data_IF_775701652739
#
_entry.id   IF_775701652739
#
_cell.length_a   1.000
_cell.length_b   1.000
_cell.length_c   1.000
_cell.angle_alpha   90.00
_cell.angle_beta   90.00
_cell.angle_gamma   90.00
#
_symmetry.space_group_name_H-M   'P 1'
#
loop_
_entity.id
_entity.type
_entity.pdbx_description
1 polymer ?
#
# COMPACT_ATOMS: atom_id res chain seq x y z
N UNK A 1 24.78 8.63 -12.68
CA UNK A 1 23.36 8.79 -12.15
C UNK A 1 23.08 10.43 -12.70
N UNK A 2 21.69 10.49 -13.04
CA UNK A 2 20.94 11.76 -13.21
C UNK A 2 20.85 12.59 -11.57
N UNK A 3 21.52 13.43 -11.27
CA UNK A 3 20.86 14.02 -10.04
C UNK A 3 19.60 14.28 -10.29
N UNK A 4 18.29 14.21 -9.12
CA UNK A 4 17.25 14.69 -9.13
C UNK A 4 17.02 15.71 -8.73
N UNK A 5 17.33 17.33 -9.56
CA UNK A 5 17.40 18.63 -9.31
C UNK A 5 15.64 18.66 -9.62
N UNK A 6 15.08 19.31 -8.58
CA UNK A 6 13.98 19.67 -9.18
C UNK A 6 13.35 21.46 -8.18
N UNK A 7 12.59 22.15 -8.77
CA UNK A 7 13.13 23.43 -8.98
C UNK A 7 11.40 23.77 -8.34
N UNK A 8 11.30 22.49 -7.39
CA UNK A 8 9.87 22.84 -6.75
C UNK A 8 9.99 23.34 -5.05
N UNK A 9 9.01 24.05 -5.08
CA UNK A 9 8.74 24.63 -3.40
C UNK A 9 8.25 23.09 -2.42
N UNK A 10 8.34 23.58 -1.58
CA UNK A 10 7.88 22.23 -0.19
C UNK A 10 6.12 22.26 -0.40
N UNK A 11 5.66 23.87 -0.57
CA UNK A 11 4.30 23.60 -0.87
C UNK A 11 4.03 23.31 -2.29
N UNK A 12 4.45 23.51 -3.41
CA UNK A 12 4.50 22.71 -4.40
C UNK A 12 3.91 21.00 -4.43
N UNK A 13 5.00 20.57 -3.64
CA UNK A 13 5.28 18.99 -3.58
C UNK A 13 4.06 18.66 -3.07
N UNK A 14 3.64 19.41 -1.58
CA UNK A 14 2.37 19.16 -0.63
C UNK A 14 1.30 18.99 -1.85
N UNK A 15 1.43 20.11 -2.21
CA UNK A 15 -0.19 20.12 -3.57
C UNK A 15 -0.63 18.98 -3.86
N UNK A 16 0.53 18.65 -4.81
CA UNK A 16 1.08 17.52 -5.77
C UNK A 16 0.39 16.47 -4.93
N UNK A 17 1.23 16.19 -3.88
CA UNK A 17 1.09 15.11 -3.31
C UNK A 17 -0.48 14.85 -2.82
N UNK A 18 -1.21 16.05 -2.48
CA UNK A 18 -2.56 16.58 -2.14
C UNK A 18 -3.34 15.90 -3.35
N UNK A 19 -3.45 16.57 -4.66
CA UNK A 19 -3.89 16.00 -5.84
C UNK A 19 -4.30 15.13 -6.01
N UNK A 20 -2.72 14.38 -6.11
CA UNK A 20 -2.95 12.72 -5.89
C UNK A 20 -3.39 11.83 -5.40
N UNK A 21 -4.19 12.23 -4.16
CA UNK A 21 -4.57 11.65 -2.66
C UNK A 21 -5.99 11.04 -3.32
N UNK A 22 -6.35 11.14 -4.30
CA UNK A 22 -7.84 10.74 -4.43
C UNK A 22 -7.48 10.08 -6.12
N UNK A 23 -6.47 9.78 -6.59
CA UNK A 23 -6.12 8.99 -7.77
C UNK A 23 -5.49 7.57 -7.17
N UNK A 24 -4.78 7.73 -5.98
CA UNK A 24 -3.89 6.41 -5.90
C UNK A 24 -4.13 5.58 -4.40
N UNK A 25 -3.81 4.65 -4.58
CA UNK A 25 -4.12 4.06 -3.01
C UNK A 25 -3.11 4.22 -2.46
N UNK A 26 -1.69 4.36 -2.70
CA UNK A 26 -0.51 4.29 -2.18
C UNK A 26 -1.02 6.11 -1.45
N UNK A 27 0.44 5.94 0.18
CA UNK A 27 0.48 6.63 0.85
C UNK A 27 1.95 7.29 0.06
N UNK A 28 1.31 8.84 -0.65
CA UNK A 28 2.46 9.36 -1.18
C UNK A 28 2.99 10.39 0.04
N UNK A 29 4.57 10.29 0.45
CA UNK A 29 4.79 11.37 1.16
C UNK A 29 5.85 12.38 0.70
N UNK A 30 6.14 13.69 1.76
CA UNK A 30 7.54 14.15 1.16
C UNK A 30 7.99 14.44 2.56
N UNK A 31 9.23 14.07 2.80
CA UNK A 31 10.30 14.55 4.03
C UNK A 31 11.02 15.55 3.70
N UNK A 32 10.85 16.85 4.27
CA UNK A 32 12.38 18.02 4.19
C UNK A 32 12.69 17.38 5.08
N UNK A 33 13.88 17.03 5.04
CA UNK A 33 15.26 16.59 5.26
C UNK A 33 15.79 17.79 6.19
N UNK A 34 15.64 18.70 5.70
CA UNK A 34 16.60 19.92 6.44
C UNK A 34 15.76 21.01 7.42
N UNK A 35 14.04 20.69 7.37
CA UNK A 35 13.47 21.19 8.37
C UNK A 35 13.02 20.51 9.05
N UNK A 36 12.96 19.06 9.16
CA UNK A 36 12.88 17.43 9.83
C UNK A 36 11.32 17.44 10.03
N UNK A 37 10.29 18.28 8.46
CA UNK A 37 8.76 18.25 8.46
C UNK A 37 8.44 17.01 7.68
N UNK A 38 7.35 16.18 7.67
CA UNK A 38 6.56 15.26 7.36
C UNK A 38 5.94 16.30 6.74
N UNK A 39 5.30 15.61 5.40
CA UNK A 39 3.71 15.47 4.53
C UNK A 39 3.50 14.12 4.48
N UNK A 40 1.63 13.99 3.98
CA UNK A 40 1.98 12.41 3.65
C UNK A 40 0.06 12.92 3.29
N UNK A 41 -0.16 11.61 2.31
CA UNK A 41 -1.57 11.66 2.03
C UNK A 41 -2.71 11.59 3.24
N UNK A 42 -3.25 12.13 2.89
CA UNK A 42 -4.75 12.38 4.56
C UNK A 42 -5.34 11.58 4.83
N UNK A 43 -5.70 10.48 3.68
CA UNK A 43 -6.11 8.86 4.15
C UNK A 43 -5.16 8.21 4.96
N UNK A 44 -3.56 8.29 4.83
CA UNK A 44 -2.91 7.85 5.20
C UNK A 44 -3.39 7.70 6.57
N UNK A 45 -3.33 9.11 7.33
CA UNK A 45 -3.80 9.43 8.78
C UNK A 45 -4.94 8.23 9.13
N UNK A 46 -5.96 8.58 8.26
CA UNK A 46 -7.09 7.09 9.26
C UNK A 46 -6.79 5.84 9.40
N UNK A 47 -5.74 5.32 8.80
CA UNK A 47 -4.96 4.20 8.43
C UNK A 47 -4.00 3.76 9.44
N UNK A 48 -3.38 4.59 10.07
CA UNK A 48 -2.04 4.51 10.86
C UNK A 48 -2.04 5.46 12.05
N UNK A 49 -1.11 5.53 12.83
CA UNK A 49 -1.39 6.49 14.27
C UNK A 49 -0.29 7.36 14.15
N UNK A 50 -0.48 7.49 12.55
CA UNK A 50 0.29 9.63 12.39
C UNK A 50 -0.49 10.26 13.11
N UNK A 51 0.52 11.05 13.73
CA UNK A 51 -0.01 12.42 14.46
C UNK A 51 -1.10 13.51 13.93
N UNK A 52 -0.82 13.67 12.31
CA UNK A 52 -1.57 14.31 11.13
C UNK A 52 -0.93 13.84 10.15
N UNK A 53 -1.39 14.56 9.01
CA UNK A 53 -1.10 14.81 7.35
C UNK A 53 0.29 15.47 7.15
N UNK A 54 0.52 15.86 8.40
CA UNK A 54 1.80 17.16 8.04
C UNK A 54 2.12 17.15 10.32
N UNK A 55 3.42 17.11 10.16
CA UNK A 55 3.70 17.60 11.04
C UNK A 55 5.45 18.03 11.14
N UNK A 56 5.88 18.17 11.88
CA UNK A 56 7.53 18.94 12.53
C UNK A 56 7.84 18.10 13.27
N UNK A 57 8.83 17.82 13.90
CA UNK A 57 9.91 17.06 14.56
C UNK A 57 9.95 15.34 13.79
N UNK A 58 9.81 15.31 12.43
CA UNK A 58 9.58 14.22 11.85
C UNK A 58 10.11 13.26 12.15
N UNK A 59 11.81 12.92 12.63
CA UNK A 59 12.11 11.95 13.20
C UNK A 59 12.03 11.43 14.51
N UNK A 60 11.45 12.16 15.47
CA UNK A 60 11.47 11.93 16.52
C UNK A 60 9.41 11.07 16.85
N UNK A 61 8.92 11.80 15.84
CA UNK A 61 7.71 11.49 15.57
C UNK A 61 7.20 9.98 14.70
N UNK A 62 8.15 9.67 14.27
CA UNK A 62 8.42 8.16 14.10
C UNK A 62 7.82 7.12 14.96
N UNK A 63 8.90 7.30 16.26
CA UNK A 63 8.53 6.44 17.47
C UNK A 63 6.91 6.03 17.79
N UNK A 64 6.24 6.67 17.14
CA UNK A 64 4.64 6.82 17.86
C UNK A 64 4.08 5.84 16.94
N UNK A 65 4.29 6.05 15.40
CA UNK A 65 3.89 4.92 14.74
C UNK A 65 4.70 3.55 13.78
N UNK A 66 5.78 4.33 13.85
CA UNK A 66 7.05 3.16 13.69
C UNK A 66 6.62 2.08 14.71
N UNK A 67 6.83 0.56 14.45
CA UNK A 67 6.90 -0.62 15.09
C UNK A 67 8.40 -0.16 16.04
N UNK A 68 8.50 -0.48 17.43
CA UNK A 68 9.44 -0.13 17.86
C UNK A 68 11.03 -0.72 17.38
N UNK A 69 11.22 -2.17 17.14
CA UNK A 69 11.74 -3.50 16.78
C UNK A 69 12.80 -2.64 15.59
N UNK A 70 11.48 -2.06 14.64
CA UNK A 70 12.18 -1.23 13.41
C UNK A 70 12.63 -0.32 13.40
N UNK A 71 12.88 0.56 14.60
CA UNK A 71 12.83 2.24 14.18
C UNK A 71 14.66 2.03 14.29
N UNK A 72 15.45 1.53 14.71
CA UNK A 72 17.04 1.23 14.98
C UNK A 72 17.68 1.48 13.19
N UNK A 73 16.83 0.56 12.28
CA UNK A 73 17.16 0.04 10.83
C UNK A 73 16.50 1.60 9.96
N UNK A 74 15.46 2.01 10.72
CA UNK A 74 15.02 3.52 9.75
C UNK A 74 15.96 4.68 10.03
N UNK A 75 16.46 4.67 11.34
CA UNK A 75 17.02 5.93 11.53
C UNK A 75 18.55 5.85 11.12
N UNK A 76 19.14 4.65 11.08
CA UNK A 76 20.33 4.52 10.38
C UNK A 76 19.89 4.61 8.85
N UNK A 77 19.14 4.09 7.90
CA UNK A 77 18.96 4.65 6.75
C UNK A 77 18.71 5.94 6.70
N UNK A 78 18.18 6.49 7.77
CA UNK A 78 17.75 8.45 7.58
C UNK A 78 19.05 8.95 7.59
N UNK A 79 20.11 8.31 8.57
CA UNK A 79 21.31 8.59 8.21
C UNK A 79 22.01 9.00 7.40
N UNK A 80 22.19 8.10 6.59
CA UNK A 80 22.49 8.16 5.66
C UNK A 80 22.40 8.70 4.14
N UNK A 81 20.82 8.89 4.36
CA UNK A 81 20.13 9.56 3.46
C UNK A 81 20.82 11.35 3.93
N UNK A 82 20.33 11.94 5.05
CA UNK A 82 21.13 13.14 5.76
C UNK A 82 22.49 13.62 5.55
N UNK A 83 23.19 12.55 5.73
CA UNK A 83 24.54 12.34 5.22
C UNK A 83 25.19 12.57 3.90
N UNK A 84 24.35 12.04 2.96
CA UNK A 84 24.61 12.09 1.30
C UNK A 84 24.77 10.38 0.93
N UNK A 85 24.99 9.92 1.71
CA UNK A 85 25.49 8.60 1.26
C UNK A 85 24.55 7.36 0.77
N UNK A 86 23.19 7.95 0.78
CA UNK A 86 22.58 7.38 -0.37
C UNK A 86 21.37 8.33 -0.74
N UNK A 87 21.01 7.89 -1.88
CA UNK A 87 20.20 8.89 -2.51
C UNK A 87 18.67 8.24 -3.02
N UNK A 88 18.18 7.06 -2.31
CA UNK A 88 16.82 6.40 -2.71
C UNK A 88 17.05 5.76 -0.99
N UNK A 89 15.52 5.60 -1.41
CA UNK A 89 14.89 4.77 0.29
C UNK A 89 14.75 3.85 -0.08
N UNK A 90 14.67 2.83 0.32
CA UNK A 90 13.60 1.46 -0.03
C UNK A 90 13.48 -0.03 1.22
N UNK A 91 13.00 0.50 1.94
CA UNK A 91 12.91 -0.04 3.02
C UNK A 91 11.42 -1.34 3.43
N UNK A 92 11.41 -2.11 3.54
CA UNK A 92 10.85 -2.85 4.23
C UNK A 92 10.33 -2.72 5.46
N UNK A 93 9.27 -2.20 6.90
CA UNK A 93 9.26 -2.03 8.14
C UNK A 93 8.27 -1.79 8.13
N UNK A 94 7.63 -2.14 9.93
CA UNK A 94 5.72 -2.00 10.34
C UNK A 94 5.45 -0.80 10.79
N UNK A 95 4.61 -0.68 10.18
CA UNK A 95 3.57 0.47 10.70
C UNK A 95 2.64 0.53 11.80
N UNK A 96 2.27 0.91 12.80
CA UNK A 96 1.30 0.76 13.77
C UNK A 96 0.21 0.91 13.10
N UNK A 97 -1.05 0.28 12.52
CA UNK A 97 -2.53 0.98 12.37
C UNK A 97 -2.96 1.80 13.93
N UNK A 98 -4.25 2.28 13.72
CA UNK A 98 -5.00 2.72 14.14
C UNK A 98 -5.23 2.17 15.83
N UNK A 99 -5.56 0.77 15.99
CA UNK A 99 -5.60 -0.36 16.73
C UNK A 99 -4.06 -0.65 17.46
N UNK A 100 -2.60 -0.38 16.81
CA UNK A 100 -1.62 -0.17 17.41
C UNK A 100 -1.18 -1.62 17.45
N UNK A 101 -1.99 -2.53 15.84
CA UNK A 101 -1.23 -3.61 15.27
C UNK A 101 -0.14 -3.18 14.18
N UNK A 102 1.15 -4.31 14.09
CA UNK A 102 1.93 -3.47 13.08
C UNK A 102 1.47 -4.36 11.62
N UNK A 103 1.94 -2.90 11.00
CA UNK A 103 1.29 -3.66 9.51
C UNK A 103 2.58 -3.56 8.69
N UNK A 104 2.78 -4.11 8.27
CA UNK A 104 3.83 -4.06 6.81
C UNK A 104 4.05 -3.43 5.95
N UNK A 105 5.20 -2.89 5.95
CA UNK A 105 4.77 -1.43 4.33
C UNK A 105 6.00 -1.63 3.77
N UNK A 106 6.24 -1.07 2.49
CA UNK A 106 7.08 -1.12 1.80
C UNK A 106 6.92 0.26 1.12
N UNK A 107 8.11 1.00 2.15
CA UNK A 107 8.54 2.47 1.55
C UNK A 107 9.40 3.15 0.74
N UNK A 108 9.28 3.35 -0.29
CA UNK A 108 10.14 4.07 -1.72
C UNK A 108 9.86 5.60 -1.61
N UNK A 109 11.10 5.83 -2.09
CA UNK A 109 11.24 7.28 -2.43
C UNK A 109 12.33 7.87 -2.92
N UNK A 110 12.93 8.89 -3.23
CA UNK A 110 13.76 9.30 -4.16
C UNK A 110 14.30 10.72 -3.12
N UNK A 111 15.62 11.11 -2.99
CA UNK A 111 16.31 12.12 -2.12
C UNK A 111 16.51 13.51 -3.77
N UNK A 112 15.88 14.79 -3.39
CA UNK A 112 15.66 15.70 -3.99
C UNK A 112 16.87 16.89 -3.51
N UNK A 113 17.99 16.79 -4.23
CA UNK A 113 19.23 18.26 -3.97
C UNK A 113 18.67 19.28 -4.28
N UNK A 114 19.52 20.10 -2.92
CA UNK A 114 19.34 21.49 -3.11
C UNK A 114 20.92 21.38 -4.72
N UNK A 115 21.07 23.06 -4.79
CA UNK A 115 21.55 23.67 -5.80
C UNK A 115 23.26 23.12 -4.83
N UNK A 116 23.21 22.87 -4.16
CA UNK A 116 24.63 22.83 -3.15
C UNK A 116 25.02 21.22 -3.38
N UNK A 117 24.08 20.70 -3.94
CA UNK A 117 24.52 19.04 -3.88
C UNK A 117 23.98 17.94 -2.64
N UNK A 118 23.53 19.43 -1.33
CA UNK A 118 22.75 18.60 -0.36
C UNK A 118 21.39 17.90 -0.10
N UNK A 119 21.13 16.96 0.65
CA UNK A 119 19.62 16.40 0.60
C UNK A 119 18.73 17.18 0.59
N UNK A 120 17.43 17.32 0.45
CA UNK A 120 16.51 18.26 0.61
C UNK A 120 14.98 17.85 1.11
N UNK A 121 15.07 16.92 0.27
CA UNK A 121 13.76 16.25 -0.28
C UNK A 121 13.95 15.11 0.08
N UNK A 122 12.82 14.18 0.67
CA UNK A 122 13.30 12.84 0.31
C UNK A 122 11.20 12.57 0.02
N UNK A 123 11.21 12.17 -1.16
CA UNK A 123 9.55 12.12 -1.55
C UNK A 123 9.91 10.97 -2.23
N UNK A 124 7.99 10.11 -2.07
CA UNK A 124 7.84 8.43 -2.10
C UNK A 124 6.38 8.36 -1.61
N UNK A 125 6.28 7.34 -1.68
CA UNK A 125 5.25 6.34 -1.26
C UNK A 125 5.21 5.14 -0.55
N UNK A 126 4.24 4.70 0.00
CA UNK A 126 4.40 3.65 1.53
C UNK A 126 2.93 2.85 0.81
N UNK A 127 3.82 1.82 0.68
CA UNK A 127 2.03 0.86 -0.07
C UNK A 127 2.11 -0.39 1.23
N UNK A 128 1.09 -1.05 1.84
CA UNK A 128 0.90 -2.33 3.02
C UNK A 128 1.33 -3.46 2.34
N UNK A 129 2.29 -4.17 2.30
CA UNK A 129 2.49 -5.58 1.98
C UNK A 129 1.54 -6.55 2.36
N UNK A 130 1.03 -7.22 1.67
CA UNK A 130 -0.69 -7.99 1.46
C UNK A 130 -1.41 -7.63 1.17
N UNK A 131 -1.74 -5.98 0.91
CA UNK A 131 -3.69 -5.25 0.73
C UNK A 131 -3.46 -5.53 0.05
N UNK A 132 -2.86 -5.37 -0.99
CA UNK A 132 -2.95 -4.67 -2.66
C UNK A 132 -2.99 -5.38 -3.45
N UNK A 133 -3.11 -6.61 -4.03
CA UNK A 133 -3.47 -7.31 -4.84
C UNK A 133 -5.39 -7.19 -4.94
N UNK A 134 -5.84 -6.18 -5.75
CA UNK A 134 -6.97 -6.09 -5.70
C UNK A 134 -7.72 -6.89 -6.58
N UNK A 135 -6.63 -7.62 -7.87
CA UNK A 135 -6.73 -8.21 -8.43
C UNK A 135 -6.08 -9.41 -8.45
N UNK A 136 -6.27 -10.99 -8.74
CA UNK A 136 -5.73 -11.75 -8.44
C UNK A 136 -5.06 -12.27 -10.24
N UNK A 137 -3.60 -12.58 -10.07
CA UNK A 137 -3.09 -12.57 -11.40
C UNK A 137 -3.11 -14.01 -12.07
N UNK A 138 -3.82 -14.37 -11.26
CA UNK A 138 -4.20 -16.17 -11.91
C UNK A 138 -5.36 -16.52 -11.79
N UNK A 139 -6.82 -15.89 -11.43
CA UNK A 139 -7.63 -16.00 -11.83
C UNK A 139 -8.41 -14.80 -12.74
N UNK A 140 -7.73 -13.77 -12.42
CA UNK A 140 -8.08 -12.52 -13.07
C UNK A 140 -9.22 -11.67 -12.77
N UNK A 141 -9.60 -11.99 -11.20
CA UNK A 141 -10.79 -11.49 -10.00
C UNK A 141 -10.30 -11.00 -9.54
N UNK A 142 -10.94 -10.00 -8.85
CA UNK A 142 -10.93 -8.59 -7.67
C UNK A 142 -10.84 -9.75 -6.55
N UNK A 143 -10.35 -9.22 -5.63
CA UNK A 143 -9.58 -9.77 -4.21
C UNK A 143 -10.56 -8.93 -3.15
N UNK A 144 -10.36 -9.74 -2.02
CA UNK A 144 -11.43 -9.05 -0.68
C UNK A 144 -11.50 -7.80 -0.37
N UNK A 145 -10.49 -7.21 -0.73
CA UNK A 145 -10.57 -5.55 -0.63
C UNK A 145 -11.50 -4.75 -1.77
N UNK A 146 -11.38 -5.11 -2.96
CA UNK A 146 -12.48 -5.02 -3.79
C UNK A 146 -13.79 -5.18 -3.11
N UNK A 147 -13.99 -6.37 -2.62
CA UNK A 147 -15.21 -6.74 -2.34
C UNK A 147 -16.19 -6.12 -1.06
N UNK A 148 -14.66 -5.70 -0.17
CA UNK A 148 -15.42 -4.79 0.63
C UNK A 148 -15.69 -3.69 0.29
N UNK A 149 -14.96 -2.82 -0.45
CA UNK A 149 -15.97 -1.69 -0.88
C UNK A 149 -16.84 -1.71 -1.89
N UNK A 150 -16.91 -2.60 -2.74
CA UNK A 150 -18.51 -2.79 -2.94
C UNK A 150 -19.59 -3.31 -2.36
N UNK A 151 -19.23 -3.59 -1.35
CA UNK A 151 -20.69 -3.80 -0.05
C UNK A 151 -20.41 -2.73 0.15
N UNK A 152 -19.46 -2.20 0.81
CA UNK A 152 -19.80 -0.53 1.85
C UNK A 152 -20.87 0.58 0.78
N UNK A 153 -20.43 0.25 -0.20
CA UNK A 153 -21.07 1.14 -1.32
C UNK A 153 -22.21 0.54 -0.95
N UNK A 154 -22.81 -0.26 -1.84
CA UNK A 154 -24.36 -1.02 -1.71
C UNK A 154 -24.96 -0.61 -0.75
N UNK A 155 -24.24 -1.13 0.61
CA UNK A 155 -25.16 -0.34 2.04
C UNK A 155 -25.41 0.52 2.12
N UNK A 156 -24.60 1.57 1.85
CA UNK A 156 -24.83 3.44 2.25
C UNK A 156 -26.04 3.54 1.37
N UNK A 157 -26.02 3.16 -0.08
CA UNK A 157 -27.48 3.10 -0.78
C UNK A 157 -28.32 2.36 -0.78
N UNK A 158 -28.32 1.79 0.82
CA UNK A 158 -29.92 0.52 1.25
C UNK A 158 -29.95 -0.23 0.19
N UNK A 159 -29.02 -1.15 -0.74
CA UNK A 159 -29.29 -1.99 -1.81
C UNK A 159 -29.18 -3.09 -1.53
N UNK A 160 -30.02 -3.82 -1.42
CA UNK A 160 -30.11 -5.15 -0.97
C UNK A 160 -29.72 -6.66 -2.09
N UNK A 161 -29.16 -7.42 -1.52
CA UNK A 161 -28.78 -8.37 -2.41
C UNK A 161 -28.20 -10.16 -1.38
N UNK A 162 -27.39 -11.00 -2.41
CA UNK A 162 -27.19 -12.23 -1.73
C UNK A 162 -25.59 -12.26 -1.68
N UNK A 163 -24.85 -12.90 -1.26
CA UNK A 163 -23.53 -13.42 -1.10
C UNK A 163 -23.76 -14.98 -1.53
N UNK A 164 -22.79 -15.33 -1.74
CA UNK A 164 -22.60 -16.62 -2.63
C UNK A 164 -21.32 -17.28 -2.36
N UNK A 165 -20.75 -17.99 -1.23
CA UNK A 165 -19.15 -18.38 -1.37
C UNK A 165 -19.27 -20.05 -1.63
N UNK A 166 -18.41 -19.80 -2.91
CA UNK A 166 -17.73 -21.20 -3.46
C UNK A 166 -16.83 -21.21 -2.88
N UNK A 167 -16.23 -23.01 -2.92
CA UNK A 167 -15.07 -23.14 -2.87
C UNK A 167 -14.64 -24.25 -3.80
N UNK A 168 -13.64 -24.30 -3.85
CA UNK A 168 -12.50 -25.78 -4.43
C UNK A 168 -12.46 -26.83 -3.81
N UNK A 169 -13.76 -28.16 -3.34
CA UNK A 169 -12.90 -29.25 -2.26
C UNK A 169 -11.44 -29.48 -2.77
N UNK A 170 -11.03 -29.70 -1.52
CA UNK A 170 -9.33 -29.91 -1.18
C UNK A 170 -8.22 -29.28 -1.92
N UNK A 171 -8.77 -28.33 -2.42
CA UNK A 171 -7.74 -27.04 -2.92
C UNK A 171 -6.51 -27.34 -2.68
N UNK A 172 -6.16 -26.90 -1.56
CA UNK A 172 -4.81 -27.22 -1.01
C UNK A 172 -3.98 -28.66 -1.25
N UNK A 173 -4.85 -29.71 -0.88
CA UNK A 173 -4.36 -31.16 -1.08
C UNK A 173 -4.14 -31.37 -2.60
N UNK A 174 -4.73 -30.51 -3.59
CA UNK A 174 -4.21 -30.38 -4.75
C UNK A 174 -3.14 -29.99 -4.58
N UNK A 175 -2.39 -28.82 -4.50
CA UNK A 175 -1.67 -27.84 -4.69
C UNK A 175 -0.34 -28.87 -3.70
N UNK A 176 -0.64 -29.27 -2.73
CA UNK A 176 0.36 -29.97 -2.05
C UNK A 176 0.83 -31.55 -3.16
N UNK A 177 -0.10 -32.23 -3.70
CA UNK A 177 0.06 -33.28 -4.59
C UNK A 177 0.15 -33.16 -5.37
N UNK A 178 -0.37 -32.23 -6.76
CA UNK A 178 0.20 -31.94 -8.04
C UNK A 178 0.91 -30.76 -8.25
N UNK A 179 1.36 -30.09 -7.11
CA UNK A 179 2.23 -28.73 -6.89
C UNK A 179 1.35 -27.80 -7.61
N UNK A 180 1.96 -26.29 -7.39
CA UNK A 180 1.16 -24.98 -7.26
C UNK A 180 0.86 -24.76 -8.70
N UNK A 181 1.74 -24.99 -9.82
CA UNK A 181 1.18 -24.83 -11.05
C UNK A 181 -0.31 -25.39 -11.79
N UNK A 182 -0.63 -26.76 -11.09
CA UNK A 182 -1.58 -27.39 -11.48
C UNK A 182 -2.79 -26.41 -10.65
N UNK A 183 -2.47 -26.40 -9.39
CA UNK A 183 -3.43 -25.74 -8.73
C UNK A 183 -4.01 -24.06 -9.30
N UNK A 184 -3.13 -23.38 -10.23
CA UNK A 184 -3.49 -22.25 -10.93
C UNK A 184 -3.90 -22.22 -12.42
N UNK A 185 -3.50 -23.55 -13.01
CA UNK A 185 -4.59 -23.81 -14.05
C UNK A 185 -6.06 -23.77 -13.43
N UNK A 186 -5.95 -24.74 -12.60
CA UNK A 186 -7.31 -25.28 -12.14
C UNK A 186 -8.16 -23.67 -11.65
N UNK A 187 -7.40 -22.83 -10.72
CA UNK A 187 -7.92 -21.44 -10.69
C UNK A 187 -8.53 -20.61 -11.72
N UNK A 188 -7.75 -20.92 -12.65
CA UNK A 188 -8.27 -20.11 -13.98
C UNK A 188 -8.92 -20.73 -14.73
N UNK A 189 -8.99 -21.91 -14.96
CA UNK A 189 -10.20 -22.54 -15.73
C UNK A 189 -11.62 -22.19 -14.53
N UNK A 190 -11.73 -22.57 -13.56
CA UNK A 190 -13.06 -22.36 -12.82
C UNK A 190 -13.12 -20.69 -12.65
N UNK A 191 -12.59 -19.83 -13.00
CA UNK A 191 -12.82 -18.50 -12.68
C UNK A 191 -13.22 -17.97 -14.18
N UNK A 192 -12.70 -18.63 -15.09
CA UNK A 192 -13.20 -18.78 -16.48
C UNK A 192 -14.89 -19.48 -16.51
N UNK A 193 -15.08 -20.40 -16.26
CA UNK A 193 -16.42 -20.70 -16.11
C UNK A 193 -17.36 -19.87 -15.38
N UNK A 194 -16.93 -19.65 -13.68
CA UNK A 194 -17.64 -18.89 -13.22
C UNK A 194 -18.18 -17.60 -13.63
N UNK A 195 -17.43 -16.66 -14.56
CA UNK A 195 -17.82 -15.69 -15.24
C UNK A 195 -18.21 -15.58 -16.27
N UNK A 196 -18.78 -16.72 -17.09
CA UNK A 196 -19.21 -17.21 -17.84
C UNK A 196 -21.20 -17.04 -17.77
N UNK A 197 -20.88 -18.22 -16.08
CA UNK A 197 -22.44 -17.98 -15.34
C UNK A 197 -23.07 -16.63 -15.03
N UNK A 198 -22.21 -15.95 -14.79
CA UNK A 198 -22.94 -14.16 -14.22
C UNK A 198 -23.33 -13.89 -15.12
N UNK A 199 -24.28 -12.42 -15.03
CA UNK A 199 -24.57 -11.84 -15.65
C UNK A 199 -23.77 -10.25 -15.11
N UNK A 200 -24.27 -9.11 -15.74
CA UNK A 200 -23.55 -7.61 -15.57
C UNK A 200 -24.11 -7.21 -14.21
N UNK A 201 -25.28 -7.40 -13.43
CA UNK A 201 -25.55 -7.07 -11.98
C UNK A 201 -24.73 -8.01 -11.11
N UNK A 202 -24.15 -8.93 -11.18
CA UNK A 202 -23.69 -9.90 -10.59
C UNK A 202 -22.04 -9.78 -10.49
N UNK A 203 -21.16 -10.46 -9.70
CA UNK A 203 -19.85 -9.66 -9.49
C UNK A 203 -19.17 -11.39 -8.68
N UNK A 204 -17.61 -11.50 -9.21
CA UNK A 204 -17.11 -12.67 -8.50
C UNK A 204 -15.86 -11.92 -7.97
N UNK A 205 -15.43 -12.29 -7.04
CA UNK A 205 -14.53 -11.91 -6.16
C UNK A 205 -13.84 -13.05 -5.75
N UNK A 206 -12.08 -13.32 -5.54
CA UNK A 206 -11.72 -14.21 -5.34
C UNK A 206 -11.08 -13.89 -4.20
N UNK A 207 -11.09 -14.93 -3.36
CA UNK A 207 -10.80 -14.75 -1.33
C UNK A 207 -9.62 -15.10 -1.12
N UNK A 208 -8.93 -16.32 -1.91
CA UNK A 208 -7.50 -16.77 -1.60
C UNK A 208 -8.19 -18.58 -1.49
N UNK A 209 -7.29 -19.69 -1.35
CA UNK A 209 -7.03 -20.50 -1.24
C UNK A 209 -8.29 -21.29 -1.91
N UNK A 210 -8.52 -21.16 -3.39
CA UNK A 210 -9.87 -21.31 -3.89
C UNK A 210 -11.24 -21.29 -3.54
N UNK A 211 -11.15 -20.10 -2.85
CA UNK A 211 -12.46 -19.98 -2.30
C UNK A 211 -13.00 -18.34 -2.99
N UNK A 212 -14.35 -18.40 -3.45
CA UNK A 212 -14.78 -17.01 -4.30
C UNK A 212 -16.32 -16.44 -3.57
N UNK A 213 -16.59 -15.26 -3.66
CA UNK A 213 -17.83 -15.02 -3.30
C UNK A 213 -18.42 -14.02 -4.52
#
# INVERSE_FOLDING_TARGET
MKKNKINLSREQLEEAIQLFNRSMDDYLYLFDIQNDYYSISKHAVNRFCLPNYHFCDATKAHNYFVYEDDLPLLFDEFNKIKSGEITEHSLHYRWLDRQHNPVWIDCRGDVILDEFNKPLYLIGCVNEIGKRQKADNISGLLREPSLEEYVSSKSKNNIRGYFMQIGIDDFEEINGRFGLKCGDEILKQFSRCMQSCINENQKIYELGNGRFM
#
